data_IF_072500221414
#
_entry.id   IF_072500221414
#
_cell.length_a   1.000
_cell.length_b   1.000
_cell.length_c   1.000
_cell.angle_alpha   90.00
_cell.angle_beta   90.00
_cell.angle_gamma   90.00
#
_symmetry.space_group_name_H-M   'P 1'
#
loop_
_entity.id
_entity.type
_entity.pdbx_description
1 polymer ?
#
# COMPACT_ATOMS: atom_id res chain seq x y z
N UNK A 1 9.34 -4.57 1.83
CA UNK A 1 8.27 -3.30 2.48
C UNK A 1 7.19 -4.23 2.37
N UNK A 2 6.58 -5.61 1.63
CA UNK A 2 5.93 -6.18 2.12
C UNK A 2 5.73 -6.89 3.06
N UNK A 3 6.83 -7.50 3.55
CA UNK A 3 6.93 -8.06 5.10
C UNK A 3 7.21 -7.03 6.16
N UNK A 4 6.90 -5.70 5.96
CA UNK A 4 6.94 -5.00 6.76
C UNK A 4 5.02 -4.59 7.20
N UNK A 5 4.41 -4.51 5.85
CA UNK A 5 3.02 -4.18 5.53
C UNK A 5 2.64 -5.83 6.01
N UNK A 6 2.81 -7.17 6.25
CA UNK A 6 2.00 -8.05 7.04
C UNK A 6 2.27 -8.94 7.99
N UNK A 7 3.55 -8.01 8.60
CA UNK A 7 3.30 -7.93 10.30
C UNK A 7 2.00 -6.95 11.02
N UNK A 8 1.39 -6.73 10.06
CA UNK A 8 0.06 -5.64 10.29
C UNK A 8 -0.72 -6.19 9.85
N UNK A 9 -1.00 -6.53 8.08
CA UNK A 9 -2.04 -6.75 7.70
C UNK A 9 -1.97 -8.36 6.90
N UNK A 10 -2.56 -9.06 7.42
CA UNK A 10 -2.80 -10.72 7.22
C UNK A 10 -3.50 -10.99 6.92
N UNK A 11 -3.39 -12.05 5.31
CA UNK A 11 -4.05 -12.50 4.43
C UNK A 11 -4.35 -11.37 3.39
N UNK A 12 -4.08 -10.23 3.20
CA UNK A 12 -4.59 -9.55 2.15
C UNK A 12 -3.09 -9.38 0.99
N UNK A 13 -2.95 -10.55 0.61
CA UNK A 13 -1.21 -10.36 -0.12
C UNK A 13 -1.98 -9.73 -1.23
N UNK A 14 -2.84 -9.60 -2.03
CA UNK A 14 -2.48 -9.02 -3.28
C UNK A 14 -3.21 -7.43 -2.94
N UNK A 15 -3.43 -7.11 -1.99
CA UNK A 15 -3.59 -5.18 -1.96
C UNK A 15 -2.14 -4.50 -1.84
N UNK A 16 -1.86 -5.98 -0.36
CA UNK A 16 -0.33 -5.63 -0.04
C UNK A 16 0.78 -5.62 -1.26
N UNK A 17 0.75 -6.31 -2.56
CA UNK A 17 1.37 -5.86 -3.47
C UNK A 17 1.51 -5.06 -4.25
N UNK A 18 -0.55 -4.76 -4.48
CA UNK A 18 -0.53 -3.91 -5.86
C UNK A 18 -0.13 -2.70 -5.04
N UNK A 19 -0.10 -2.44 -3.85
CA UNK A 19 0.82 -0.96 -3.31
C UNK A 19 1.90 -1.10 -3.48
N UNK A 20 2.70 -1.92 -2.94
CA UNK A 20 4.15 -2.11 -2.93
C UNK A 20 5.01 -1.79 -3.98
N UNK A 21 4.08 -2.35 -4.66
CA UNK A 21 4.11 -1.88 -6.59
C UNK A 21 4.41 -0.73 -7.27
N UNK A 22 3.13 -0.20 -6.56
CA UNK A 22 3.28 1.11 -6.84
C UNK A 22 4.18 2.04 -6.27
N UNK A 23 4.49 2.09 -4.89
CA UNK A 23 5.96 2.37 -4.46
C UNK A 23 7.28 2.47 -4.79
N UNK A 24 7.34 1.18 -5.44
CA UNK A 24 8.98 0.94 -6.16
C UNK A 24 8.55 1.29 -7.25
N UNK A 25 7.51 1.63 -8.21
CA UNK A 25 7.70 2.54 -9.27
C UNK A 25 8.01 3.84 -9.14
N UNK A 26 7.78 4.53 -7.85
CA UNK A 26 7.52 5.88 -7.56
C UNK A 26 8.89 5.81 -6.97
N UNK A 27 9.79 4.80 -5.91
CA UNK A 27 10.85 4.99 -5.65
C UNK A 27 12.11 4.90 -7.07
N UNK A 28 12.02 3.82 -7.78
CA UNK A 28 12.97 3.80 -9.28
C UNK A 28 12.34 4.87 -10.45
N UNK A 29 11.62 5.69 -10.17
CA UNK A 29 11.47 7.57 -10.98
C UNK A 29 10.58 6.80 -12.31
N UNK A 30 10.00 5.45 -11.92
CA UNK A 30 9.39 4.82 -13.40
C UNK A 30 8.00 5.87 -13.55
N UNK A 31 6.91 6.46 -12.69
CA UNK A 31 6.10 7.11 -12.80
C UNK A 31 6.38 8.65 -13.12
N UNK A 32 5.13 8.91 -13.61
CA UNK A 32 4.50 10.19 -13.92
C UNK A 32 4.81 11.22 -13.14
N UNK A 33 6.29 12.71 -13.12
CA UNK A 33 5.98 13.15 -12.12
C UNK A 33 4.54 14.39 -12.05
N UNK A 34 4.00 14.04 -12.43
CA UNK A 34 2.31 14.71 -12.50
C UNK A 34 1.37 13.94 -11.93
N UNK A 35 1.61 12.89 -11.65
CA UNK A 35 0.70 11.69 -10.80
C UNK A 35 1.03 11.57 -9.52
N UNK A 36 -0.04 11.06 -8.75
CA UNK A 36 -0.04 10.71 -7.54
C UNK A 36 0.94 9.69 -7.62
N UNK A 37 2.05 9.11 -6.44
CA UNK A 37 2.19 7.78 -6.43
C UNK A 37 1.55 6.73 -6.59
N UNK A 38 0.23 6.31 -6.06
CA UNK A 38 -1.04 5.69 -6.59
C UNK A 38 -1.99 6.22 -5.62
N UNK A 39 -3.24 5.77 -6.67
CA UNK A 39 -4.49 6.29 -6.21
C UNK A 39 -5.25 4.42 -5.79
N UNK A 40 -5.72 4.15 -4.41
CA UNK A 40 -6.66 3.28 -4.85
C UNK A 40 -8.11 2.98 -3.89
N UNK A 41 -8.45 2.30 -4.14
CA UNK A 41 -9.65 2.07 -3.49
C UNK A 41 -9.87 0.81 -3.09
N UNK A 42 -9.85 0.47 -1.91
CA UNK A 42 -9.93 -0.54 -1.16
C UNK A 42 -11.48 -1.01 -0.99
N UNK A 43 -11.96 -2.42 -1.21
CA UNK A 43 -13.14 -2.39 -1.32
C UNK A 43 -13.31 -4.52 -0.38
N UNK A 44 -14.67 -4.30 0.12
CA UNK A 44 -14.67 -5.44 1.27
C UNK A 44 -15.36 -5.06 2.42
N UNK A 45 -15.72 -6.33 2.69
CA UNK A 45 -16.57 -6.23 4.33
C UNK A 45 -16.31 -5.10 5.51
N UNK A 46 -16.75 -5.46 6.23
CA UNK A 46 -16.29 -4.93 7.46
C UNK A 46 -15.24 -5.72 8.44
N UNK A 47 -14.42 -5.13 8.67
CA UNK A 47 -13.18 -5.79 9.89
C UNK A 47 -11.93 -6.31 9.43
N UNK A 48 -12.32 -6.27 7.68
CA UNK A 48 -11.03 -6.81 6.86
C UNK A 48 -9.62 -6.48 6.47
N UNK A 49 -9.41 -5.38 7.68
CA UNK A 49 -8.28 -4.90 7.44
C UNK A 49 -8.18 -3.80 6.78
N UNK A 50 -9.20 -3.11 5.58
CA UNK A 50 -8.90 -1.92 4.88
C UNK A 50 -8.02 -0.32 5.63
N UNK A 51 -8.91 -0.21 6.36
CA UNK A 51 -8.31 1.30 7.42
C UNK A 51 -6.84 0.94 7.57
N UNK A 52 -6.57 -0.29 8.31
CA UNK A 52 -5.26 -1.18 9.26
C UNK A 52 -4.46 -0.79 7.84
N UNK A 53 -4.67 -1.26 6.65
CA UNK A 53 -3.52 -1.48 5.20
C UNK A 53 -2.96 0.50 5.02
N UNK A 54 -4.36 1.00 5.41
CA UNK A 54 -4.21 2.77 4.62
C UNK A 54 -3.19 3.38 5.78
N UNK A 55 -3.10 3.01 7.64
CA UNK A 55 -2.73 3.28 8.30
C UNK A 55 -1.02 3.19 8.07
N UNK A 56 -0.77 1.73 8.23
CA UNK A 56 0.52 0.91 7.81
C UNK A 56 1.25 1.13 6.76
N UNK A 57 0.65 1.94 5.85
CA UNK A 57 0.92 2.62 4.73
C UNK A 57 1.63 4.20 4.85
N UNK A 58 0.71 4.60 5.27
CA UNK A 58 1.08 6.09 6.16
C UNK A 58 2.37 5.88 6.71
N UNK A 59 2.35 5.25 8.08
CA UNK A 59 3.50 4.92 8.68
C UNK A 59 4.86 4.56 8.14
N UNK A 60 4.68 3.52 7.09
CA UNK A 60 5.69 3.08 6.37
C UNK A 60 6.27 4.20 5.66
N UNK A 61 5.36 5.43 4.67
CA UNK A 61 5.72 6.02 4.10
C UNK A 61 6.52 7.35 4.69
N UNK A 62 5.63 7.83 5.95
CA UNK A 62 6.48 9.01 6.44
C UNK A 62 6.59 9.01 8.35
N UNK A 63 7.04 7.99 8.59
CA UNK A 63 7.85 7.13 9.66
C UNK A 63 8.76 6.16 9.29
#
# INVERSE_FOLDING_TARGET
MEERLHRRVIGQHEAVEAVANALRRSRAGLQDPDRPIGSFLFLGPTGVGKTELARALAEFMFD
#
